data_IF_693824880464
#
_entry.id   IF_693824880464
#
_cell.length_a   1.000
_cell.length_b   1.000
_cell.length_c   1.000
_cell.angle_alpha   90.00
_cell.angle_beta   90.00
_cell.angle_gamma   90.00
#
_symmetry.space_group_name_H-M   'P 1'
#
loop_
_entity.id
_entity.type
_entity.pdbx_description
1 polymer ?
#
# COMPACT_ATOMS: atom_id res chain seq x y z
N UNK A 1 0.88 30.50 -29.53
CA UNK A 1 0.79 31.43 -28.36
C UNK A 1 1.64 31.21 -26.94
N UNK A 2 1.30 29.60 -26.96
CA UNK A 2 1.68 29.18 -25.59
C UNK A 2 2.87 28.93 -26.32
N UNK A 3 4.14 28.61 -25.38
CA UNK A 3 5.64 28.17 -26.10
C UNK A 3 5.66 26.90 -24.67
N UNK A 4 6.90 26.10 -25.20
CA UNK A 4 6.79 24.80 -23.55
C UNK A 4 7.58 25.71 -22.43
N UNK A 5 8.93 26.76 -22.99
CA UNK A 5 10.11 27.29 -21.78
C UNK A 5 9.03 28.50 -21.09
N UNK A 6 7.78 28.85 -21.53
CA UNK A 6 7.55 29.68 -20.76
C UNK A 6 5.84 29.13 -20.37
N UNK A 7 5.80 27.60 -20.59
CA UNK A 7 4.28 27.22 -19.93
C UNK A 7 4.05 26.85 -18.89
N UNK A 8 5.16 26.58 -18.22
CA UNK A 8 5.19 25.94 -16.78
C UNK A 8 5.08 27.61 -15.48
N UNK A 9 5.79 28.39 -15.93
CA UNK A 9 5.67 30.21 -15.54
C UNK A 9 4.34 30.20 -15.79
N UNK A 10 3.39 29.93 -16.92
CA UNK A 10 1.68 30.76 -16.97
C UNK A 10 1.18 29.61 -16.11
N UNK A 11 1.37 28.38 -16.12
CA UNK A 11 0.65 27.33 -15.21
C UNK A 11 0.58 27.64 -13.86
N UNK A 12 1.76 27.99 -13.18
CA UNK A 12 2.02 28.43 -12.06
C UNK A 12 1.35 30.08 -11.32
N UNK A 13 1.38 30.43 -12.89
CA UNK A 13 0.90 32.13 -12.35
C UNK A 13 -0.55 31.79 -12.16
N UNK A 14 -1.42 30.63 -13.22
CA UNK A 14 -2.82 30.65 -13.66
C UNK A 14 -3.40 30.20 -12.27
N UNK A 15 -2.95 30.05 -11.20
CA UNK A 15 -3.22 29.01 -10.08
C UNK A 15 -4.05 30.17 -9.01
N UNK A 16 -3.83 31.78 -9.41
CA UNK A 16 -4.17 32.99 -9.15
C UNK A 16 -5.07 33.55 -9.90
N UNK A 17 -5.31 32.87 -10.98
CA UNK A 17 -6.66 33.47 -11.68
C UNK A 17 -7.88 33.02 -11.45
N UNK A 18 -9.52 33.83 -12.25
CA UNK A 18 -10.18 33.77 -11.86
C UNK A 18 -10.72 32.09 -12.90
N UNK A 19 -11.95 31.53 -11.91
CA UNK A 19 -12.01 29.84 -12.83
C UNK A 19 -12.30 29.88 -13.90
N UNK A 20 -12.65 31.32 -14.65
CA UNK A 20 -13.37 31.48 -16.35
C UNK A 20 -11.94 31.44 -17.04
N UNK A 21 -10.71 32.34 -16.43
CA UNK A 21 -9.48 32.30 -16.63
C UNK A 21 -8.66 30.82 -16.87
N UNK A 22 -8.96 30.27 -15.74
CA UNK A 22 -8.80 28.83 -15.43
C UNK A 22 -8.79 28.04 -16.70
N UNK A 23 -10.28 28.13 -16.93
CA UNK A 23 -10.57 27.10 -17.67
C UNK A 23 -10.39 27.70 -19.19
N UNK A 24 -10.65 28.63 -19.91
CA UNK A 24 -10.27 29.17 -21.07
C UNK A 24 -8.49 28.73 -21.42
N UNK A 25 -7.69 28.89 -19.98
CA UNK A 25 -6.26 28.51 -20.30
C UNK A 25 -6.22 26.98 -20.58
N UNK A 26 -6.88 26.38 -19.72
CA UNK A 26 -6.91 24.78 -20.42
C UNK A 26 -7.44 24.48 -21.31
N UNK A 27 -8.59 25.18 -22.06
CA UNK A 27 -8.55 24.90 -23.34
C UNK A 27 -7.72 24.76 -24.02
N UNK A 28 -7.21 26.47 -24.32
CA UNK A 28 -6.02 26.80 -25.01
C UNK A 28 -4.67 25.96 -24.79
N UNK A 29 -4.84 25.38 -23.81
CA UNK A 29 -3.18 24.03 -23.36
C UNK A 29 -3.61 22.66 -24.29
N UNK A 30 -5.31 22.16 -23.87
CA UNK A 30 -6.16 21.14 -25.01
C UNK A 30 -6.02 22.12 -26.33
N UNK A 31 -6.25 22.69 -26.75
CA UNK A 31 -5.75 22.72 -28.44
C UNK A 31 -4.59 23.28 -29.14
N UNK A 32 -3.83 22.89 -28.19
CA UNK A 32 -2.21 23.07 -29.07
C UNK A 32 -1.47 21.73 -28.55
N UNK A 33 -2.54 20.76 -28.04
CA UNK A 33 -1.75 19.28 -27.89
C UNK A 33 -0.40 19.29 -27.36
N UNK A 34 -0.39 20.11 -25.90
CA UNK A 34 0.55 19.71 -25.27
C UNK A 34 0.95 18.61 -24.80
N UNK A 35 1.95 18.29 -24.26
CA UNK A 35 2.21 16.86 -23.28
C UNK A 35 2.00 17.14 -22.32
N UNK A 36 1.48 15.83 -21.43
CA UNK A 36 1.72 15.87 -20.13
C UNK A 36 2.88 15.67 -19.75
N UNK A 37 3.74 15.72 -20.18
CA UNK A 37 4.99 15.67 -19.58
C UNK A 37 5.61 16.86 -19.34
N UNK A 38 5.15 18.08 -20.31
CA UNK A 38 5.43 19.24 -20.01
C UNK A 38 4.94 20.14 -18.68
N UNK A 39 3.30 19.21 -18.78
CA UNK A 39 2.68 20.20 -17.79
C UNK A 39 2.46 19.41 -16.51
N UNK A 40 3.41 18.28 -15.87
CA UNK A 40 3.06 17.39 -14.73
C UNK A 40 3.51 18.02 -13.61
N UNK A 41 5.08 18.85 -14.05
CA UNK A 41 5.68 19.24 -12.73
C UNK A 41 4.41 20.22 -12.03
N UNK A 42 3.69 20.97 -12.53
CA UNK A 42 2.74 21.60 -11.60
C UNK A 42 2.12 20.70 -10.65
N UNK A 43 1.90 19.72 -10.57
CA UNK A 43 0.85 18.66 -10.13
C UNK A 43 1.05 18.88 -8.51
N UNK A 44 2.78 18.91 -8.16
CA UNK A 44 3.02 18.97 -6.86
C UNK A 44 2.32 20.22 -6.27
N UNK A 45 2.35 21.38 -6.83
CA UNK A 45 1.82 22.42 -5.78
C UNK A 45 0.60 22.33 -5.95
N UNK A 46 -0.90 21.51 -6.41
CA UNK A 46 -1.98 21.93 -6.57
C UNK A 46 -2.56 21.41 -5.11
N UNK A 47 -2.71 22.22 -4.44
CA UNK A 47 -3.60 22.19 -3.42
C UNK A 47 -5.31 21.58 -3.59
N UNK A 48 -5.98 20.66 -3.10
CA UNK A 48 -7.21 19.91 -3.73
C UNK A 48 -8.52 21.18 -3.69
N UNK A 49 -8.15 21.98 -2.59
CA UNK A 49 -9.59 22.77 -2.11
C UNK A 49 -9.76 23.91 -3.14
N UNK A 50 -7.98 24.31 -3.14
CA UNK A 50 -7.89 25.79 -4.34
C UNK A 50 -7.85 25.40 -5.70
N UNK A 51 -7.31 24.83 -6.28
CA UNK A 51 -7.32 24.27 -7.88
C UNK A 51 -7.79 23.51 -8.41
N UNK A 52 -9.06 23.52 -8.34
CA UNK A 52 -10.27 22.40 -9.00
C UNK A 52 -10.44 22.52 -10.56
N UNK A 53 -9.96 23.55 -10.76
CA UNK A 53 -10.30 23.83 -12.62
C UNK A 53 -8.22 22.97 -13.07
N UNK A 54 -7.36 23.20 -12.74
CA UNK A 54 -6.52 22.60 -13.29
C UNK A 54 -6.27 21.16 -12.54
N UNK A 55 -6.78 20.67 -11.47
CA UNK A 55 -7.10 19.35 -11.17
C UNK A 55 -7.66 18.65 -12.04
N UNK A 56 -8.96 19.25 -12.43
CA UNK A 56 -9.78 18.53 -13.35
C UNK A 56 -9.27 18.73 -14.97
N UNK A 57 -8.69 19.45 -15.32
CA UNK A 57 -8.15 19.36 -16.40
C UNK A 57 -6.76 18.42 -16.47
N UNK A 58 -5.42 18.28 -15.53
CA UNK A 58 -5.06 17.57 -15.71
C UNK A 58 -5.25 15.51 -15.37
N UNK A 59 -6.50 15.93 -14.48
CA UNK A 59 -7.54 14.21 -14.33
C UNK A 59 -7.54 13.66 -16.15
N UNK A 60 -8.27 14.88 -16.85
CA UNK A 60 -8.88 14.46 -17.99
C UNK A 60 -6.83 13.95 -18.73
N UNK A 61 -6.54 15.10 -18.68
CA UNK A 61 -5.53 14.44 -19.94
C UNK A 61 -4.88 13.35 -19.17
N UNK A 62 -4.04 13.14 -17.72
CA UNK A 62 -4.07 11.43 -17.60
C UNK A 62 -4.78 10.37 -17.92
N UNK A 63 -6.07 10.51 -18.21
CA UNK A 63 -6.73 9.26 -18.32
C UNK A 63 -7.27 9.23 -19.64
N UNK A 64 -6.39 9.92 -20.51
CA UNK A 64 -5.80 9.18 -22.31
C UNK A 64 -4.32 8.94 -22.46
N UNK A 65 -3.77 9.48 -21.13
CA UNK A 65 -2.54 8.51 -21.58
C UNK A 65 -1.88 7.41 -20.87
N UNK A 66 -1.32 6.92 -21.00
CA UNK A 66 -0.86 5.18 -20.91
C UNK A 66 0.09 5.30 -19.58
N UNK A 67 0.10 4.69 -18.19
CA UNK A 67 0.93 5.00 -17.26
C UNK A 67 2.17 4.50 -17.69
N UNK A 68 3.46 5.55 -17.07
CA UNK A 68 5.08 5.20 -16.95
C UNK A 68 5.46 5.78 -15.54
N UNK A 69 6.37 5.24 -15.64
CA UNK A 69 7.01 5.13 -14.32
C UNK A 69 7.24 6.76 -13.74
N UNK A 70 7.46 7.87 -14.75
CA UNK A 70 7.18 9.17 -14.67
C UNK A 70 5.94 9.41 -13.95
N UNK A 71 4.89 9.09 -14.73
CA UNK A 71 3.61 10.25 -14.65
C UNK A 71 3.20 8.85 -13.56
N UNK A 72 3.05 7.62 -13.09
CA UNK A 72 3.31 7.26 -11.74
C UNK A 72 3.85 8.20 -10.58
N UNK A 73 4.87 8.10 -10.71
CA UNK A 73 5.74 8.81 -9.76
C UNK A 73 5.64 9.73 -9.60
N UNK A 74 5.06 11.28 -10.35
CA UNK A 74 4.51 12.36 -9.94
C UNK A 74 2.94 12.64 -9.22
N UNK A 75 2.64 11.41 -9.79
CA UNK A 75 0.78 11.67 -9.27
C UNK A 75 0.82 10.96 -7.95
N UNK A 76 1.74 9.86 -7.78
CA UNK A 76 2.07 9.39 -6.23
C UNK A 76 2.97 9.91 -5.75
N UNK A 77 3.58 11.22 -6.02
CA UNK A 77 4.23 12.29 -4.95
C UNK A 77 3.43 13.04 -4.36
N UNK A 78 2.16 13.71 -5.19
CA UNK A 78 0.87 14.06 -3.80
C UNK A 78 0.71 13.57 -2.80
N UNK A 79 0.53 14.81 -1.75
CA UNK A 79 0.61 14.36 -0.80
C UNK A 79 -1.12 13.53 -0.19
N UNK A 80 -1.07 12.79 1.00
CA UNK A 80 -2.35 11.97 1.17
C UNK A 80 -2.92 13.17 1.74
N UNK A 81 -3.65 13.38 1.07
CA UNK A 81 -4.65 14.65 1.39
C UNK A 81 -5.78 14.30 2.29
N UNK A 82 -7.15 15.31 2.18
CA UNK A 82 -8.18 14.94 2.90
C UNK A 82 -8.60 13.65 2.39
N UNK A 83 -9.66 13.18 3.04
CA UNK A 83 -10.86 11.46 2.29
C UNK A 83 -11.64 12.20 0.79
N UNK A 84 -11.65 13.01 0.91
CA UNK A 84 -12.66 13.97 -0.17
C UNK A 84 -11.39 14.30 -1.51
N UNK A 85 -10.40 14.04 -1.58
CA UNK A 85 -9.17 14.37 -2.72
C UNK A 85 -8.45 12.78 -2.80
N UNK A 86 -9.52 12.51 -4.19
CA UNK A 86 -9.63 11.68 -4.61
C UNK A 86 -8.97 11.81 -6.00
N UNK A 87 -7.94 12.89 -6.02
CA UNK A 87 -7.80 13.01 -7.58
C UNK A 87 -6.35 11.71 -7.73
N UNK A 88 -5.69 11.49 -6.73
CA UNK A 88 -4.55 10.49 -7.09
C UNK A 88 -5.71 8.88 -7.37
N UNK A 89 -6.54 9.05 -6.75
CA UNK A 89 -7.35 7.14 -6.23
C UNK A 89 -8.49 7.36 -8.19
N UNK A 90 -8.47 8.54 -8.62
CA UNK A 90 -9.35 8.83 -10.26
C UNK A 90 -8.23 8.75 -10.76
N UNK A 91 -7.10 9.08 -11.04
CA UNK A 91 -5.80 8.87 -11.89
C UNK A 91 -5.78 7.36 -12.16
N UNK A 92 -5.63 6.89 -10.78
CA UNK A 92 -5.21 4.88 -10.44
C UNK A 92 -6.60 4.18 -11.14
N UNK A 93 -7.87 4.57 -10.57
CA UNK A 93 -8.90 3.81 -10.76
C UNK A 93 -9.29 3.85 -12.82
N UNK A 94 -8.83 4.94 -13.24
CA UNK A 94 -8.97 4.81 -14.77
C UNK A 94 -8.12 4.08 -15.44
N UNK A 95 -6.32 4.05 -15.11
CA UNK A 95 -5.19 3.21 -15.72
C UNK A 95 -5.90 1.79 -14.78
N UNK A 96 -5.99 1.99 -14.13
CA UNK A 96 -6.24 0.35 -13.46
C UNK A 96 -7.64 -0.49 -14.65
N UNK A 97 -8.17 -0.02 -15.05
CA UNK A 97 -9.53 -0.24 -16.08
C UNK A 97 -8.52 -0.30 -17.49
N UNK A 98 -7.85 0.01 -17.88
CA UNK A 98 -7.08 -0.14 -19.08
C UNK A 98 -5.82 -0.92 -19.35
N UNK A 99 -5.24 -1.05 -18.24
CA UNK A 99 -3.34 -0.97 -18.21
C UNK A 99 -3.51 -1.58 -16.73
N UNK A 100 -4.58 -2.11 -16.25
CA UNK A 100 -4.15 -3.40 -14.93
C UNK A 100 -2.92 -3.81 -14.59
N UNK A 101 -2.41 -4.64 -15.42
CA UNK A 101 -0.99 -5.25 -15.51
C UNK A 101 0.12 -4.32 -15.31
N UNK A 102 0.07 -3.66 -15.78
CA UNK A 102 1.53 -2.29 -16.42
C UNK A 102 1.19 -1.71 -15.28
N UNK A 103 0.19 -1.32 -14.85
CA UNK A 103 -0.05 0.00 -13.96
C UNK A 103 0.28 -0.85 -12.12
N UNK A 104 0.08 -2.50 -12.26
CA UNK A 104 0.51 -3.32 -10.98
C UNK A 104 1.81 -3.14 -11.10
N UNK A 105 2.94 -3.53 -12.31
CA UNK A 105 5.03 -3.85 -12.31
C UNK A 105 4.67 -2.39 -12.14
N UNK A 106 4.52 -1.08 -12.25
CA UNK A 106 5.07 0.28 -11.91
C UNK A 106 4.54 0.80 -10.70
N UNK A 107 3.65 0.58 -9.91
CA UNK A 107 3.37 0.46 -8.28
C UNK A 107 4.36 -0.53 -7.84
N UNK A 108 4.49 -1.55 -7.87
CA UNK A 108 5.17 -2.71 -7.49
C UNK A 108 6.34 -2.51 -7.58
N UNK A 109 7.29 -1.78 -8.44
CA UNK A 109 8.37 -1.63 -8.47
C UNK A 109 9.20 -0.21 -8.27
N UNK A 110 7.94 1.01 -7.69
CA UNK A 110 8.30 1.87 -7.31
C UNK A 110 8.16 1.13 -5.73
N UNK A 111 7.29 1.21 -5.15
CA UNK A 111 6.86 0.76 -3.76
C UNK A 111 8.30 -0.49 -3.49
N UNK A 112 8.44 -1.34 -3.83
CA UNK A 112 10.07 -2.33 -3.62
C UNK A 112 11.52 -0.92 -4.01
N UNK A 113 10.99 0.04 -4.80
CA UNK A 113 12.64 0.89 -4.60
C UNK A 113 12.37 1.37 -3.58
N UNK A 114 11.81 1.68 -2.51
CA UNK A 114 11.37 2.23 -1.27
C UNK A 114 11.55 1.89 0.05
N UNK A 115 11.13 0.33 0.42
CA UNK A 115 11.49 -0.64 1.49
C UNK A 115 13.01 -1.49 1.11
N UNK A 116 13.70 -1.15 2.13
CA UNK A 116 15.32 -1.52 2.08
C UNK A 116 15.04 -2.88 2.13
N UNK A 117 15.49 -3.62 1.01
CA UNK A 117 15.85 -5.06 1.07
C UNK A 117 16.52 -5.41 2.07
N UNK A 118 15.89 -6.61 3.16
CA UNK A 118 16.70 -7.03 4.22
C UNK A 118 18.27 -7.19 4.10
N UNK A 119 18.99 -6.08 4.70
CA UNK A 119 20.20 -6.00 4.40
C UNK A 119 21.15 -7.41 4.45
N UNK A 120 21.43 -7.93 4.70
CA UNK A 120 23.02 -8.66 4.52
C UNK A 120 23.62 -7.81 5.09
N UNK A 121 24.32 -8.37 6.27
CA UNK A 121 24.80 -7.43 6.95
C UNK A 121 26.19 -6.66 6.99
N UNK A 122 26.91 -6.98 5.68
CA UNK A 122 28.25 -6.72 5.04
C UNK A 122 28.35 -5.70 4.26
N UNK A 123 27.27 -4.80 4.11
CA UNK A 123 27.23 -3.99 2.78
C UNK A 123 26.25 -2.26 3.82
N UNK A 124 27.80 -1.82 4.18
CA UNK A 124 27.22 -0.07 5.07
C UNK A 124 26.73 0.29 4.28
N UNK A 125 25.37 1.06 4.86
CA UNK A 125 25.01 1.76 4.17
C UNK A 125 25.24 3.51 4.09
N UNK A 126 26.05 3.94 2.42
CA UNK A 126 26.04 5.22 1.88
C UNK A 126 24.68 5.49 1.77
N UNK A 127 24.42 6.68 3.35
CA UNK A 127 23.22 7.77 3.29
C UNK A 127 23.56 8.46 2.44
N UNK A 128 23.27 8.58 1.24
CA UNK A 128 23.43 9.67 0.37
C UNK A 128 22.45 11.14 0.36
N UNK A 129 23.00 12.10 0.49
CA UNK A 129 22.08 13.13 0.75
C UNK A 129 21.50 13.73 -0.78
N UNK A 130 21.05 13.26 -1.11
CA UNK A 130 19.76 13.39 -2.28
C UNK A 130 18.10 13.29 -1.59
N UNK A 131 17.68 13.48 -1.46
CA UNK A 131 15.89 13.37 -1.10
C UNK A 131 15.34 13.21 -2.37
N UNK A 132 15.40 12.01 -2.77
CA UNK A 132 15.06 12.04 -4.16
C UNK A 132 13.72 12.73 -4.81
N UNK A 133 13.03 13.57 -5.36
CA UNK A 133 11.66 13.76 -6.01
C UNK A 133 10.68 12.41 -6.46
N UNK A 134 10.48 11.60 -5.67
CA UNK A 134 9.67 10.63 -5.18
C UNK A 134 9.12 10.26 -4.21
N UNK A 135 7.99 9.41 -4.02
CA UNK A 135 7.16 9.80 -2.89
C UNK A 135 7.67 8.22 -1.91
N UNK A 136 7.47 8.37 -0.70
CA UNK A 136 8.24 7.55 0.37
C UNK A 136 7.48 6.86 0.47
N UNK A 137 7.67 5.21 1.00
CA UNK A 137 7.05 4.21 0.97
C UNK A 137 5.50 4.40 1.60
N UNK A 138 5.51 5.03 2.98
CA UNK A 138 4.45 5.91 3.28
C UNK A 138 3.73 6.07 2.74
N UNK A 139 3.99 7.03 1.43
CA UNK A 139 3.04 8.12 1.10
C UNK A 139 2.20 7.50 0.02
N UNK A 140 3.26 6.28 -0.57
CA UNK A 140 2.55 5.01 -1.50
C UNK A 140 1.09 3.85 -0.80
N UNK A 141 2.02 3.75 0.44
CA UNK A 141 0.75 2.77 1.09
C UNK A 141 -0.43 3.75 1.15
N UNK A 142 -0.28 4.87 1.75
CA UNK A 142 -1.49 5.62 2.12
C UNK A 142 -2.50 5.59 0.73
N UNK A 143 -1.91 6.14 -0.54
CA UNK A 143 -2.52 5.82 -1.81
C UNK A 143 -2.70 4.78 -1.95
N UNK A 144 -2.32 3.54 -1.70
CA UNK A 144 -3.08 2.32 -2.12
C UNK A 144 -4.04 1.84 -1.26
N UNK A 145 -4.10 2.09 0.03
CA UNK A 145 -4.81 2.21 1.16
C UNK A 145 -6.90 2.45 0.99
N UNK A 146 -6.62 3.73 0.26
CA UNK A 146 -7.42 4.62 -0.08
C UNK A 146 -8.00 3.64 -1.70
N UNK A 147 -7.64 3.70 -2.77
CA UNK A 147 -7.85 2.93 -3.95
C UNK A 147 -8.63 1.44 -3.90
N UNK A 148 -8.09 1.05 -2.48
CA UNK A 148 -8.34 -0.76 -2.23
C UNK A 148 -9.87 -1.41 -2.76
N UNK A 149 -11.21 -0.24 -1.89
CA UNK A 149 -12.15 -0.55 -2.79
C UNK A 149 -12.57 -0.81 -3.98
N UNK A 150 -11.87 -0.55 -4.68
CA UNK A 150 -12.31 -0.10 -6.47
C UNK A 150 -11.47 -1.06 -7.21
N UNK A 151 -9.92 -1.27 -7.04
CA UNK A 151 -9.39 -2.33 -7.61
C UNK A 151 -8.80 -4.09 -6.84
N UNK A 152 -9.99 -4.21 -6.18
CA UNK A 152 -9.54 -5.14 -5.86
C UNK A 152 -8.68 -6.59 -6.69
N UNK A 153 -8.91 -6.59 -7.87
CA UNK A 153 -7.69 -7.39 -8.79
C UNK A 153 -6.61 -6.89 -8.88
N UNK A 154 -6.30 -5.66 -9.14
CA UNK A 154 -4.95 -5.42 -9.22
C UNK A 154 -4.16 -6.08 -7.69
N UNK A 155 -4.78 -6.31 -6.25
CA UNK A 155 -4.13 -6.66 -5.35
C UNK A 155 -3.59 -8.04 -5.37
N UNK A 156 -4.22 -8.79 -6.47
CA UNK A 156 -3.97 -10.24 -6.18
C UNK A 156 -2.74 -10.86 -7.64
N UNK A 157 -2.55 -9.63 -7.78
CA UNK A 157 -1.69 -9.99 -9.04
C UNK A 157 0.27 -9.96 -8.14
N UNK A 158 0.37 -11.35 -8.65
CA UNK A 158 1.59 -11.78 -8.37
C UNK A 158 2.66 -10.59 -7.82
N UNK A 159 2.78 -9.75 -8.64
CA UNK A 159 3.53 -8.13 -8.74
C UNK A 159 3.45 -7.58 -7.50
N UNK A 160 1.89 -7.07 -7.13
CA UNK A 160 1.82 -6.54 -6.20
C UNK A 160 1.76 -7.51 -5.00
N UNK A 161 1.24 -8.84 -4.46
CA UNK A 161 1.54 -9.27 -3.48
C UNK A 161 2.70 -9.32 -2.89
N UNK A 162 4.00 -9.38 -3.93
CA UNK A 162 5.43 -9.75 -3.57
C UNK A 162 5.60 -8.26 -3.05
N UNK A 163 5.54 -7.26 -3.45
CA UNK A 163 5.84 -6.33 -3.46
C UNK A 163 5.08 -5.29 -1.84
N UNK A 164 3.38 -6.04 -1.83
CA UNK A 164 3.56 -5.61 -0.33
C UNK A 164 3.59 -6.21 0.69
N UNK A 165 4.04 -7.32 0.69
CA UNK A 165 4.95 -8.55 1.72
C UNK A 165 6.26 -7.91 1.80
N UNK A 166 7.15 -7.28 0.75
CA UNK A 166 7.88 -7.11 1.24
C UNK A 166 7.84 -5.82 2.32
N UNK A 167 6.97 -4.68 1.79
CA UNK A 167 6.44 -3.57 2.26
C UNK A 167 6.24 -3.48 4.16
N UNK A 168 5.14 -5.23 3.95
CA UNK A 168 5.04 -5.25 5.02
C UNK A 168 6.07 -5.27 6.20
N UNK A 169 7.01 -6.31 5.79
CA UNK A 169 8.18 -6.66 6.29
C UNK A 169 9.29 -5.38 6.72
N UNK A 170 8.96 -4.63 5.49
CA UNK A 170 10.14 -2.98 6.23
C UNK A 170 9.00 -2.19 7.56
N UNK A 171 7.82 -2.17 7.52
CA UNK A 171 6.89 -1.61 7.98
C UNK A 171 7.07 -1.34 9.85
N UNK A 172 7.45 -0.52 10.66
CA UNK A 172 6.97 -0.74 12.36
C UNK A 172 5.70 -1.33 12.12
N UNK A 173 5.28 -1.36 13.50
CA UNK A 173 4.09 -2.00 14.04
C UNK A 173 2.79 -0.86 14.08
N UNK A 174 3.52 0.75 13.91
CA UNK A 174 2.09 1.43 13.99
C UNK A 174 1.92 1.39 12.82
N UNK A 175 3.08 1.18 11.75
CA UNK A 175 2.29 1.41 10.43
C UNK A 175 1.90 0.21 9.90
N UNK A 176 1.97 -0.96 10.31
CA UNK A 176 1.57 -1.95 10.29
C UNK A 176 0.31 -2.13 10.34
N UNK A 177 -0.42 -1.13 11.45
CA UNK A 177 -1.78 -1.10 12.29
C UNK A 177 -2.47 -0.50 11.10
N UNK A 178 -1.93 1.15 11.06
CA UNK A 178 -2.14 2.19 10.38
C UNK A 178 -2.76 1.62 8.84
N UNK A 179 -2.04 0.76 8.46
CA UNK A 179 -2.42 -0.05 6.96
C UNK A 179 -2.76 -1.26 7.19
N UNK A 180 -3.17 -1.36 8.54
CA UNK A 180 -4.14 -3.05 8.36
C UNK A 180 -4.80 -3.65 7.46
N UNK A 181 -5.73 -2.55 7.22
CA UNK A 181 -6.93 -3.14 5.96
C UNK A 181 -6.23 -3.20 4.37
N UNK A 182 -5.82 -2.70 4.39
CA UNK A 182 -4.45 -2.88 3.08
C UNK A 182 -3.69 -4.43 3.19
N UNK A 183 -2.85 -4.42 4.64
CA UNK A 183 -2.29 -5.83 4.54
C UNK A 183 -3.09 -6.60 5.05
N UNK A 184 -4.24 -6.41 5.21
CA UNK A 184 -5.10 -7.74 5.23
C UNK A 184 -5.28 -8.44 3.81
N UNK A 185 -5.35 -7.73 2.51
CA UNK A 185 -5.30 -8.30 1.18
C UNK A 185 -3.79 -8.93 0.59
N UNK A 186 -2.75 -8.92 1.84
CA UNK A 186 -1.72 -10.33 1.35
C UNK A 186 -2.57 -11.37 1.82
N UNK A 187 -2.00 -12.07 0.67
CA UNK A 187 -2.26 -13.43 1.22
C UNK A 187 -1.11 -14.43 1.40
N UNK A 188 -1.47 -15.26 2.19
CA UNK A 188 0.08 -15.97 2.99
C UNK A 188 0.32 -16.80 2.15
N UNK A 189 1.64 -17.02 2.01
CA UNK A 189 2.14 -18.16 0.96
C UNK A 189 2.13 -19.40 2.08
N UNK A 190 0.93 -19.78 2.30
CA UNK A 190 1.31 -21.83 2.39
C UNK A 190 2.20 -22.48 2.03
N UNK A 191 2.56 -22.25 1.10
CA UNK A 191 3.59 -23.53 -0.36
C UNK A 191 4.81 -23.97 0.39
N UNK A 192 5.19 -23.45 1.77
CA UNK A 192 6.08 -24.01 2.19
C UNK A 192 6.01 -25.71 2.60
N UNK A 193 4.81 -26.11 2.88
CA UNK A 193 5.01 -27.50 3.56
C UNK A 193 3.85 -28.57 2.87
N UNK A 194 4.32 -29.34 1.74
CA UNK A 194 3.41 -30.31 1.73
C UNK A 194 3.84 -30.90 0.28
N UNK A 195 4.89 -31.88 0.55
CA UNK A 195 5.02 -32.89 -0.88
C UNK A 195 6.62 -33.68 -0.61
N UNK A 196 6.43 -34.55 0.02
CA UNK A 196 7.87 -35.67 -0.22
C UNK A 196 7.34 -36.97 -0.79
N UNK A 197 8.31 -37.36 -1.40
CA UNK A 197 8.09 -39.00 -1.81
C UNK A 197 9.43 -39.36 -2.69
N UNK A 198 10.02 -39.94 -2.54
CA UNK A 198 10.75 -41.26 -3.19
C UNK A 198 12.04 -40.97 -3.92
N UNK A 199 13.36 -40.95 -3.39
CA UNK A 199 14.30 -41.80 -4.12
C UNK A 199 15.30 -42.01 -3.46
N UNK A 200 15.27 -43.07 -2.52
CA UNK A 200 16.23 -43.68 -1.71
C UNK A 200 17.22 -44.71 -2.40
N UNK A 201 18.76 -44.08 -2.47
CA UNK A 201 19.88 -44.62 -2.93
C UNK A 201 20.96 -44.83 -2.50
N UNK A 202 21.32 -45.08 -1.27
CA UNK A 202 22.55 -45.71 -0.47
C UNK A 202 23.94 -45.48 -0.69
N UNK A 203 24.46 -45.13 0.61
CA UNK A 203 25.44 -46.09 0.67
C UNK A 203 26.38 -45.97 1.77
N UNK A 204 26.74 -46.80 2.93
CA UNK A 204 27.17 -47.23 4.28
C UNK A 204 29.03 -47.50 3.59
N UNK A 205 29.56 -47.15 4.80
CA UNK A 205 30.07 -47.82 6.02
C UNK A 205 30.00 -46.90 7.39
N UNK A 206 29.77 -47.67 8.29
CA UNK A 206 30.79 -48.65 9.97
C UNK A 206 31.54 -47.70 10.28
N UNK A 207 32.39 -47.67 11.21
CA UNK A 207 32.02 -48.18 12.56
C UNK A 207 32.15 -47.11 13.34
N UNK A 208 31.50 -47.29 14.58
CA UNK A 208 32.33 -48.12 15.84
C UNK A 208 30.92 -48.88 16.96
N UNK A 209 31.70 -49.58 17.78
CA UNK A 209 31.21 -49.97 19.25
C UNK A 209 31.39 -49.00 20.04
N UNK A 210 31.37 -49.32 21.42
CA UNK A 210 29.71 -49.01 21.48
C UNK A 210 28.94 -48.42 22.82
N UNK A 211 28.52 -48.44 23.99
CA UNK A 211 28.19 -49.74 25.20
C UNK A 211 26.57 -49.42 25.42
N UNK A 212 26.32 -50.51 25.96
CA UNK A 212 24.87 -50.62 26.93
C UNK A 212 24.78 -50.12 28.33
N UNK A 213 24.02 -49.32 28.70
CA UNK A 213 23.40 -49.98 30.13
C UNK A 213 21.77 -50.18 29.77
N UNK A 214 21.09 -50.71 30.86
CA UNK A 214 19.71 -50.75 31.10
C UNK A 214 19.46 -51.04 31.98
N UNK A 215 18.41 -50.37 32.81
CA UNK A 215 17.95 -50.78 34.54
C UNK A 215 16.04 -50.75 33.89
N UNK A 216 15.13 -51.98 34.44
CA UNK A 216 13.78 -51.77 34.45
C UNK A 216 13.54 -51.48 35.61
N UNK A 217 11.84 -51.15 36.04
CA UNK A 217 10.51 -51.04 35.05
C UNK A 217 9.70 -50.44 35.87
N UNK A 218 8.29 -50.83 35.85
CA UNK A 218 7.20 -50.26 36.39
C UNK A 218 6.21 -49.19 35.70
N UNK A 219 5.51 -49.53 34.82
CA UNK A 219 3.92 -50.01 35.09
C UNK A 219 2.90 -49.34 35.55
N UNK A 220 1.64 -49.46 34.77
CA UNK A 220 0.48 -48.86 34.80
C UNK A 220 -0.30 -47.84 33.97
N UNK A 221 -0.43 -48.35 32.64
CA UNK A 221 -2.31 -48.75 32.86
C UNK A 221 -2.88 -47.48 32.50
N UNK A 222 -3.18 -46.89 31.14
CA UNK A 222 -4.66 -47.29 30.02
C UNK A 222 -5.46 -46.23 30.97
N UNK A 223 -6.63 -45.67 30.33
CA UNK A 223 -6.74 -45.63 28.63
C UNK A 223 -7.81 -44.44 28.14
N UNK A 224 -7.78 -43.65 27.54
CA UNK A 224 -8.56 -44.32 26.17
C UNK A 224 -10.14 -43.77 26.65
N UNK A 225 -10.69 -43.08 25.46
CA UNK A 225 -12.25 -42.45 24.90
C UNK A 225 -12.26 -41.47 25.75
N UNK A 226 -13.18 -39.87 25.10
CA UNK A 226 -13.79 -40.18 24.00
C UNK A 226 -15.48 -40.79 24.34
N UNK A 227 -15.99 -39.33 24.40
CA UNK A 227 -17.14 -38.72 25.10
C UNK A 227 -17.67 -37.29 24.59
N UNK A 228 -18.58 -37.27 23.58
CA UNK A 228 -19.61 -35.53 23.42
C UNK A 228 -19.79 -35.23 24.60
N UNK A 229 -20.70 -33.98 24.94
CA UNK A 229 -22.20 -33.46 24.90
C UNK A 229 -22.25 -32.06 25.20
N UNK A 230 -22.91 -31.36 24.73
CA UNK A 230 -23.80 -29.90 24.70
C UNK A 230 -24.38 -29.41 26.23
N UNK A 231 -24.28 -28.18 26.22
CA UNK A 231 -25.32 -27.37 27.54
C UNK A 231 -25.51 -26.14 27.55
N UNK A 232 -26.04 -25.35 26.89
CA UNK A 232 -26.81 -24.50 26.63
C UNK A 232 -27.32 -24.01 27.63
N UNK A 233 -27.54 -22.70 28.98
CA UNK A 233 -27.48 -22.36 29.62
C UNK A 233 -27.59 -20.40 29.71
N UNK A 234 -28.25 -19.76 29.63
CA UNK A 234 -28.39 -18.60 29.71
C UNK A 234 -28.28 -17.21 31.02
N UNK A 235 -28.25 -16.19 30.68
CA UNK A 235 -27.58 -14.96 31.38
C UNK A 235 -28.29 -14.41 32.28
N UNK A 236 -27.28 -13.98 33.63
CA UNK A 236 -27.51 -13.10 34.69
C UNK A 236 -27.34 -11.47 34.19
N UNK A 237 -28.56 -10.44 34.61
CA UNK A 237 -28.51 -9.15 34.38
C UNK A 237 -27.97 -8.49 36.07
N UNK A 238 -27.23 -6.99 35.91
CA UNK A 238 -26.98 -5.95 36.45
C UNK A 238 -27.84 -5.70 37.93
N UNK A 239 -27.04 -5.05 38.50
CA UNK A 239 -27.97 -3.79 39.70
C UNK A 239 -27.19 -2.47 39.47
N UNK A 240 -28.14 -1.73 39.79
CA UNK A 240 -28.26 -0.21 40.12
C UNK A 240 -27.71 0.11 41.13
N UNK A 241 -27.44 1.10 42.08
CA UNK A 241 -27.46 2.46 41.70
C UNK A 241 -26.93 3.35 42.72
N UNK A 242 -26.52 4.71 42.30
CA UNK A 242 -27.03 6.07 43.24
C UNK A 242 -26.62 7.06 42.29
N UNK A 243 -27.54 8.28 42.91
CA UNK A 243 -27.21 9.89 42.39
C UNK A 243 -26.90 10.88 43.35
N UNK A 244 -26.46 11.80 43.06
CA UNK A 244 -26.93 13.23 43.24
C UNK A 244 -25.73 14.49 42.69
N UNK A 245 -26.34 15.43 41.97
CA UNK A 245 -26.90 16.65 42.54
C UNK A 245 -25.86 17.66 42.57
N UNK A 246 -25.22 18.66 42.60
CA UNK A 246 -26.08 19.60 41.61
C UNK A 246 -25.68 21.19 41.75
N UNK A 247 -25.60 22.40 40.54
CA UNK A 247 -24.57 23.77 40.60
C UNK A 247 -24.59 23.41 39.45
N UNK A 248 -24.64 24.89 38.58
CA UNK A 248 -24.30 26.55 38.68
C UNK A 248 -23.54 26.93 39.42
N UNK A 249 -22.89 28.15 39.19
CA UNK A 249 -23.18 28.71 37.66
C UNK A 249 -21.97 29.74 37.55
N UNK A 250 -22.54 30.44 36.08
CA UNK A 250 -22.07 31.89 36.07
C UNK A 250 -20.78 32.62 36.82
N UNK A 251 -19.55 33.10 36.06
CA UNK A 251 -18.79 34.17 35.66
C UNK A 251 -17.49 34.08 35.18
#
# INVERSE_FOLDING_TARGET
ILQEDSLQNILTASLMWETFEQVCLWQLVSAHSMSISTIIPVLTKLDFASHAEALTAILLMLQQEKPTAELLKEVLSRDVGPNCDLFVVSVLLAWCREHEDILAELIAALLSSRCPAVASPNKRKRAGTRASAAPSAERILGHLDRLRTGTRHLYKLDVMQKALQQAQSACSDSQKSQFSNLFALVEVDEGGSGRGKGSGRGRRPANSVAKRKIAKDIISDTSDESSEDEEIVKPKQAKKRKKNLVGSDSD
#
